data_IF_964221771795
#
_entry.id   IF_964221771795
#
_cell.length_a   1.000
_cell.length_b   1.000
_cell.length_c   1.000
_cell.angle_alpha   90.00
_cell.angle_beta   90.00
_cell.angle_gamma   90.00
#
_symmetry.space_group_name_H-M   'P 1'
#
loop_
_entity.id
_entity.type
_entity.pdbx_description
1 polymer ?
#
# COMPACT_ATOMS: atom_id res chain seq x y z
N UNK A 1 -39.69 33.10 31.76
CA UNK A 1 -38.59 32.07 32.40
C UNK A 1 -39.17 30.63 32.36
N UNK A 2 -38.92 29.64 31.80
CA UNK A 2 -38.99 28.27 31.71
C UNK A 2 -37.90 27.84 32.06
N UNK A 3 -38.05 27.23 33.36
CA UNK A 3 -36.75 26.34 33.68
C UNK A 3 -36.91 24.98 32.97
N UNK A 4 -36.14 24.40 32.53
CA UNK A 4 -36.76 22.72 31.79
C UNK A 4 -36.02 22.28 33.00
N UNK A 5 -36.62 21.21 33.59
CA UNK A 5 -36.26 20.17 34.77
C UNK A 5 -34.77 19.60 34.13
N UNK A 6 -33.61 19.73 34.56
CA UNK A 6 -32.03 18.44 34.38
C UNK A 6 -32.94 17.24 34.98
N UNK A 7 -33.03 16.48 34.55
CA UNK A 7 -33.06 15.05 34.17
C UNK A 7 -32.02 14.53 34.92
N UNK A 8 -31.61 13.45 35.91
CA UNK A 8 -30.44 13.13 36.46
C UNK A 8 -29.45 12.42 35.63
N UNK A 9 -28.54 12.50 35.79
CA UNK A 9 -27.56 11.40 35.35
C UNK A 9 -28.17 10.04 35.45
N UNK A 10 -27.85 9.41 34.23
CA UNK A 10 -28.22 7.31 34.61
C UNK A 10 -26.67 6.79 34.85
N UNK A 11 -26.85 5.95 35.81
CA UNK A 11 -25.95 5.56 36.42
C UNK A 11 -25.07 4.70 35.21
N UNK A 12 -23.66 5.47 35.46
CA UNK A 12 -22.68 4.85 34.36
C UNK A 12 -22.12 3.21 34.77
N UNK A 13 -22.07 1.98 34.59
CA UNK A 13 -22.31 0.60 34.40
C UNK A 13 -20.70 0.62 33.91
N UNK A 14 -19.43 0.17 34.88
CA UNK A 14 -18.44 0.29 34.46
C UNK A 14 -18.33 -1.48 34.04
N UNK A 15 -18.14 -1.37 32.68
CA UNK A 15 -18.03 -2.67 32.58
C UNK A 15 -16.34 -3.18 31.54
N UNK A 16 -15.88 -4.19 32.48
CA UNK A 16 -14.43 -4.75 32.86
C UNK A 16 -14.50 -6.28 31.97
N UNK A 17 -13.71 -6.54 31.10
CA UNK A 17 -13.53 -7.39 29.84
C UNK A 17 -12.14 -7.86 29.57
N UNK A 18 -11.94 -9.00 29.49
CA UNK A 18 -10.55 -9.50 29.41
C UNK A 18 -10.34 -9.91 27.56
N UNK A 19 -9.71 -9.29 27.16
CA UNK A 19 -9.23 -9.95 25.78
C UNK A 19 -8.09 -10.96 25.93
N UNK A 20 -8.13 -11.39 24.35
CA UNK A 20 -7.35 -12.67 24.78
C UNK A 20 -5.88 -11.40 24.05
N UNK A 21 -4.70 -11.83 24.23
CA UNK A 21 -3.22 -11.18 24.03
C UNK A 21 -3.06 -11.13 22.24
N UNK A 22 -2.97 -9.82 21.85
CA UNK A 22 -2.83 -9.85 20.34
C UNK A 22 -2.11 -11.13 19.94
N UNK A 23 -2.39 -12.00 18.73
CA UNK A 23 -0.92 -12.01 18.39
C UNK A 23 0.70 -11.48 17.76
N UNK A 24 1.81 -11.63 18.81
CA UNK A 24 2.48 -10.60 18.43
C UNK A 24 3.11 -10.19 16.87
N UNK A 25 3.25 -8.86 16.65
CA UNK A 25 4.07 -8.66 14.94
C UNK A 25 4.78 -7.86 15.03
N UNK A 26 5.74 -8.37 15.97
CA UNK A 26 7.35 -7.93 15.80
C UNK A 26 7.68 -8.44 14.62
N UNK A 27 8.29 -6.84 14.22
CA UNK A 27 9.06 -7.08 13.09
C UNK A 27 8.09 -6.56 11.89
N UNK A 28 6.17 -6.56 12.16
CA UNK A 28 5.53 -6.68 11.09
C UNK A 28 6.08 -5.43 10.21
N UNK A 29 6.80 -4.21 10.47
CA UNK A 29 6.86 -2.91 9.79
C UNK A 29 8.67 -2.52 9.92
N UNK A 30 8.55 -2.47 8.49
CA UNK A 30 10.19 -2.30 8.34
C UNK A 30 10.52 -1.07 8.68
N UNK A 31 12.09 -0.96 8.45
CA UNK A 31 13.00 0.56 9.14
C UNK A 31 12.12 1.38 7.75
N UNK A 32 11.33 1.51 7.02
CA UNK A 32 10.34 2.96 5.83
C UNK A 32 9.07 2.59 6.80
N UNK A 33 8.39 2.03 7.46
CA UNK A 33 7.14 1.81 7.91
C UNK A 33 6.28 0.70 6.55
N UNK A 34 6.69 0.39 6.63
CA UNK A 34 5.91 -1.14 5.42
C UNK A 34 5.80 -2.27 6.42
N UNK A 35 5.04 -2.85 5.61
CA UNK A 35 4.96 -4.37 6.22
C UNK A 35 5.29 -5.26 5.43
N UNK A 36 5.82 -4.95 4.70
CA UNK A 36 6.38 -5.92 3.58
C UNK A 36 7.58 -5.66 3.48
N UNK A 37 8.46 -6.97 3.27
CA UNK A 37 10.21 -6.83 3.26
C UNK A 37 10.18 -7.52 1.96
N UNK A 38 11.57 -7.57 1.82
CA UNK A 38 12.21 -8.14 0.03
C UNK A 38 11.31 -9.53 0.08
N UNK A 39 10.99 -10.35 0.87
CA UNK A 39 10.43 -11.13 0.71
C UNK A 39 9.10 -11.44 -0.19
N UNK A 40 8.21 -10.20 -0.34
CA UNK A 40 7.33 -10.08 -1.35
C UNK A 40 8.14 -10.17 -2.78
N UNK A 41 6.80 -11.16 -3.56
CA UNK A 41 6.64 -11.38 -5.19
C UNK A 41 6.75 -10.25 -5.63
N UNK A 42 7.81 -10.22 -6.76
CA UNK A 42 7.97 -9.13 -7.79
C UNK A 42 8.06 -9.30 -8.91
N UNK A 43 6.40 -8.68 -9.15
CA UNK A 43 6.50 -9.06 -10.88
C UNK A 43 6.70 -7.81 -12.10
N UNK A 44 7.71 -8.15 -12.87
CA UNK A 44 8.33 -7.26 -13.72
C UNK A 44 7.60 -6.94 -15.11
N UNK A 45 6.57 -5.79 -15.75
CA UNK A 45 5.85 -5.48 -16.27
C UNK A 45 6.94 -4.45 -17.10
N UNK A 46 7.10 -4.68 -18.70
CA UNK A 46 7.95 -3.90 -19.46
C UNK A 46 7.11 -3.01 -20.46
N UNK A 47 7.25 -1.79 -19.97
CA UNK A 47 5.88 -0.96 -20.80
C UNK A 47 7.15 -0.30 -21.82
N UNK A 48 6.55 -0.22 -23.19
CA UNK A 48 6.90 -0.06 -24.22
C UNK A 48 6.84 1.59 -24.48
N UNK A 49 7.93 1.93 -25.28
CA UNK A 49 8.17 3.45 -25.37
C UNK A 49 7.34 3.63 -26.80
N UNK A 50 6.35 4.47 -26.55
CA UNK A 50 6.01 4.70 -28.34
C UNK A 50 6.48 4.60 -29.12
N UNK A 51 7.61 5.43 -29.00
CA UNK A 51 8.74 6.27 -29.72
C UNK A 51 9.70 5.15 -30.25
N UNK A 52 9.65 4.23 -29.88
CA UNK A 52 10.47 3.24 -30.10
C UNK A 52 10.31 2.29 -30.94
N UNK A 53 8.91 2.15 -30.93
CA UNK A 53 7.94 1.36 -32.18
C UNK A 53 7.45 1.87 -33.30
N UNK A 54 7.99 3.08 -33.63
CA UNK A 54 7.35 4.10 -34.55
C UNK A 54 8.52 3.86 -35.77
N UNK A 55 8.39 4.10 -37.46
CA UNK A 55 9.53 4.06 -38.26
C UNK A 55 10.50 4.77 -37.78
N UNK A 56 10.65 5.67 -37.08
CA UNK A 56 11.77 6.60 -36.66
C UNK A 56 12.41 6.02 -35.61
N UNK A 57 12.18 4.54 -34.97
CA UNK A 57 12.34 3.97 -33.38
C UNK A 57 14.01 4.03 -33.44
N UNK A 58 14.75 3.98 -34.74
CA UNK A 58 16.33 3.53 -35.06
C UNK A 58 17.08 5.38 -35.15
N UNK A 59 16.57 6.27 -34.43
CA UNK A 59 16.83 7.81 -34.42
C UNK A 59 16.54 8.09 -32.92
N UNK A 60 16.01 7.27 -32.11
CA UNK A 60 16.16 7.27 -30.40
C UNK A 60 16.81 6.43 -29.83
N UNK A 61 17.19 6.76 -28.77
CA UNK A 61 18.29 6.19 -28.05
C UNK A 61 17.28 6.32 -26.40
N UNK A 62 17.90 4.81 -25.64
CA UNK A 62 17.32 4.74 -24.73
C UNK A 62 18.30 5.40 -23.21
N UNK A 63 17.86 6.31 -23.03
CA UNK A 63 18.87 7.25 -21.93
C UNK A 63 18.11 6.66 -20.30
N UNK A 64 17.19 6.22 -20.22
CA UNK A 64 16.85 5.62 -18.87
C UNK A 64 15.99 4.31 -18.83
N UNK A 65 15.74 4.24 -17.88
CA UNK A 65 14.67 3.56 -17.87
C UNK A 65 14.08 4.04 -16.22
N UNK A 66 12.58 4.23 -16.72
CA UNK A 66 11.52 4.64 -15.81
C UNK A 66 11.06 3.39 -14.73
N UNK A 67 11.11 3.29 -13.25
CA UNK A 67 10.71 2.29 -12.51
C UNK A 67 9.46 3.16 -11.86
N UNK A 68 8.22 2.03 -11.98
CA UNK A 68 7.07 2.47 -11.11
C UNK A 68 6.80 1.36 -10.29
N UNK A 69 6.35 1.27 -8.98
CA UNK A 69 5.98 0.43 -8.14
C UNK A 69 4.65 0.30 -7.78
N UNK A 70 3.67 -0.68 -8.05
CA UNK A 70 2.47 -0.91 -7.11
C UNK A 70 2.12 -2.13 -6.17
N UNK A 71 1.47 -2.34 -5.33
CA UNK A 71 0.38 -3.43 -4.87
C UNK A 71 -0.20 -3.72 -5.57
N UNK A 72 -0.05 -4.71 -5.94
CA UNK A 72 -1.72 -5.75 -6.30
C UNK A 72 -1.94 -6.54 -5.11
N UNK A 73 -3.02 -6.41 -4.78
CA UNK A 73 -3.45 -7.69 -3.82
C UNK A 73 -4.24 -9.31 -4.68
N UNK A 74 -3.43 -10.57 -4.33
CA UNK A 74 -3.75 -11.65 -4.99
C UNK A 74 -4.65 -12.38 -3.99
N UNK A 75 -5.69 -13.46 -3.99
CA UNK A 75 -6.52 -13.99 -3.24
C UNK A 75 -5.51 -14.40 -1.90
N UNK A 76 -4.98 -13.89 -0.88
CA UNK A 76 -4.61 -14.52 0.57
C UNK A 76 -2.71 -14.13 0.42
N UNK A 77 -2.56 -13.24 -0.51
CA UNK A 77 -1.35 -12.89 -1.13
C UNK A 77 -1.22 -11.08 -1.34
N UNK A 78 0.30 -10.72 -1.30
CA UNK A 78 0.45 -9.48 -2.70
C UNK A 78 1.53 -9.65 -3.21
N UNK A 79 1.82 -9.18 -4.49
CA UNK A 79 2.61 -8.98 -5.45
C UNK A 79 2.96 -7.40 -5.75
N UNK A 80 3.68 -6.86 -5.63
CA UNK A 80 4.72 -5.61 -5.97
C UNK A 80 4.62 -5.97 -7.90
N UNK A 81 4.10 -4.97 -8.65
CA UNK A 81 4.13 -4.59 -9.65
C UNK A 81 5.64 -3.80 -10.30
N UNK A 82 6.08 -3.77 -10.58
CA UNK A 82 7.63 -3.33 -11.23
C UNK A 82 6.90 -2.70 -12.36
N UNK A 83 6.47 -1.54 -13.02
CA UNK A 83 6.30 -1.12 -14.47
C UNK A 83 7.82 -0.52 -14.68
N UNK A 84 8.53 -1.02 -15.93
CA UNK A 84 9.96 -0.48 -16.38
C UNK A 84 9.53 0.16 -17.74
N UNK A 85 9.72 1.56 -17.85
CA UNK A 85 9.51 2.03 -19.36
C UNK A 85 11.11 2.76 -19.42
N UNK A 86 11.42 2.46 -21.07
CA UNK A 86 12.27 3.18 -21.30
C UNK A 86 12.25 4.67 -21.57
N UNK A 87 12.97 5.54 -21.35
CA UNK A 87 12.95 7.17 -21.62
C UNK A 87 14.13 7.06 -22.68
N UNK A 88 13.60 8.07 -24.02
CA UNK A 88 14.09 8.48 -24.80
C UNK A 88 14.11 9.79 -25.16
#
# INVERSE_FOLDING_TARGET
GEATPSLPPSPLESIRYERRKLKDREGAVNDRGLRFDETVPVEVIEVPAPELLGPDAAEFDVIDIKRTYRLAQRPGSYVVLEYRRPVV
#
